data_IF_657137844050
#
_entry.id   IF_657137844050
#
_cell.length_a   1.000
_cell.length_b   1.000
_cell.length_c   1.000
_cell.angle_alpha   90.00
_cell.angle_beta   90.00
_cell.angle_gamma   90.00
#
_symmetry.space_group_name_H-M   'P 1'
#
loop_
_entity.id
_entity.type
_entity.pdbx_description
1 polymer ?
#
# COMPACT_ATOMS: atom_id res chain seq x y z
N UNK A 1 50.18 -7.66 -23.88
CA UNK A 1 51.31 -8.22 -23.25
C UNK A 1 50.86 -9.21 -22.20
N UNK A 2 49.86 -9.08 -21.01
CA UNK A 2 49.90 -9.92 -20.04
C UNK A 2 49.49 -11.45 -20.66
N UNK A 3 48.60 -11.51 -21.85
CA UNK A 3 47.96 -12.66 -21.93
C UNK A 3 48.82 -13.88 -22.31
N UNK A 4 50.26 -13.51 -23.01
CA UNK A 4 50.74 -14.03 -23.01
C UNK A 4 51.74 -15.53 -22.16
N UNK A 5 51.68 -14.47 -20.95
CA UNK A 5 51.78 -15.36 -19.65
C UNK A 5 51.12 -16.43 -18.98
N UNK A 6 49.85 -15.71 -19.14
CA UNK A 6 48.48 -16.16 -18.57
C UNK A 6 47.88 -17.27 -18.88
N UNK A 7 48.05 -17.31 -20.64
CA UNK A 7 47.99 -18.84 -21.21
C UNK A 7 48.35 -20.18 -21.17
N UNK A 8 49.84 -20.16 -20.67
CA UNK A 8 50.70 -21.66 -20.39
C UNK A 8 50.39 -21.43 -18.91
N UNK A 9 50.53 -21.18 -18.20
CA UNK A 9 49.70 -20.93 -16.19
C UNK A 9 47.97 -21.60 -16.26
N UNK A 10 47.79 -21.08 -17.13
CA UNK A 10 46.13 -21.69 -17.21
C UNK A 10 46.07 -23.34 -17.88
N UNK A 11 46.77 -23.59 -19.06
CA UNK A 11 46.99 -24.24 -19.71
C UNK A 11 47.44 -25.80 -18.46
N UNK A 12 48.36 -24.67 -17.76
CA UNK A 12 48.95 -26.40 -16.40
C UNK A 12 48.00 -26.29 -15.12
N UNK A 13 47.20 -25.43 -14.79
CA UNK A 13 46.46 -25.16 -14.05
C UNK A 13 44.76 -26.02 -14.33
N UNK A 14 45.23 -26.09 -15.93
CA UNK A 14 43.54 -26.89 -15.81
C UNK A 14 43.10 -28.46 -15.55
N UNK A 15 44.35 -28.84 -15.75
CA UNK A 15 43.90 -30.29 -15.40
C UNK A 15 44.07 -30.79 -13.38
N UNK A 16 44.69 -29.84 -12.86
CA UNK A 16 44.52 -29.55 -11.52
C UNK A 16 43.31 -29.32 -11.18
N UNK A 17 42.70 -28.02 -11.74
CA UNK A 17 41.34 -27.51 -11.70
C UNK A 17 40.36 -28.76 -12.00
N UNK A 18 40.17 -29.05 -12.76
CA UNK A 18 39.90 -30.80 -13.62
C UNK A 18 39.61 -31.84 -12.56
N UNK A 19 40.75 -31.95 -12.09
CA UNK A 19 40.90 -32.78 -10.86
C UNK A 19 40.05 -32.87 -9.42
N UNK A 20 40.26 -31.38 -8.93
CA UNK A 20 39.60 -30.90 -7.77
C UNK A 20 38.36 -31.04 -8.18
N UNK A 21 37.14 -30.32 -9.27
CA UNK A 21 35.68 -30.52 -9.86
C UNK A 21 35.90 -31.88 -10.04
N UNK A 22 35.95 -32.33 -9.82
CA UNK A 22 35.97 -34.46 -10.26
C UNK A 22 36.07 -35.36 -8.88
N UNK A 23 36.64 -34.82 -8.23
CA UNK A 23 36.91 -35.10 -6.69
C UNK A 23 35.44 -34.23 -6.06
N UNK A 24 35.32 -33.01 -5.67
CA UNK A 24 34.25 -32.36 -5.25
C UNK A 24 32.85 -33.05 -5.75
N UNK A 25 32.83 -32.85 -6.98
CA UNK A 25 31.08 -33.48 -7.61
C UNK A 25 30.89 -35.49 -7.03
N UNK A 26 32.23 -35.92 -7.00
CA UNK A 26 32.31 -37.35 -6.56
C UNK A 26 31.57 -37.62 -5.32
N UNK A 27 32.39 -36.54 -4.37
CA UNK A 27 31.98 -36.32 -3.01
C UNK A 27 30.83 -35.79 -2.51
N UNK A 28 30.02 -35.00 -3.96
CA UNK A 28 28.53 -34.56 -3.48
C UNK A 28 27.73 -35.43 -4.09
N UNK A 29 28.32 -36.17 -5.37
CA UNK A 29 27.00 -37.45 -5.71
C UNK A 29 27.04 -38.84 -4.51
N UNK A 30 28.13 -38.59 -3.78
CA UNK A 30 28.23 -39.38 -2.56
C UNK A 30 27.02 -39.34 -1.49
N UNK A 31 27.05 -38.46 -1.37
CA UNK A 31 26.21 -37.44 -0.48
C UNK A 31 24.76 -37.48 -1.10
N UNK A 32 24.86 -37.91 -1.95
CA UNK A 32 23.38 -37.18 -2.69
C UNK A 32 22.86 -35.94 -3.02
N UNK A 33 24.13 -35.02 -2.93
CA UNK A 33 23.83 -33.63 -3.46
C UNK A 33 23.41 -33.45 -4.80
N UNK A 34 22.74 -33.53 -5.42
CA UNK A 34 22.96 -33.48 -7.07
C UNK A 34 23.37 -31.81 -7.26
N UNK A 35 24.28 -30.98 -7.57
CA UNK A 35 24.98 -30.07 -7.72
C UNK A 35 24.00 -29.27 -8.84
N UNK A 36 23.63 -30.55 -9.90
CA UNK A 36 22.53 -29.77 -11.10
C UNK A 36 21.60 -29.11 -10.19
N UNK A 37 20.89 -29.31 -9.56
CA UNK A 37 19.78 -29.15 -8.73
C UNK A 37 20.21 -27.54 -8.22
N UNK A 38 21.70 -27.11 -7.42
CA UNK A 38 21.86 -25.85 -7.04
C UNK A 38 22.02 -24.83 -8.20
N UNK A 39 22.51 -25.56 -9.87
CA UNK A 39 22.67 -24.13 -10.65
C UNK A 39 21.45 -23.79 -11.39
N UNK A 40 20.37 -23.99 -10.79
CA UNK A 40 19.12 -23.39 -10.69
C UNK A 40 18.78 -22.31 -10.02
N UNK A 41 19.98 -21.17 -9.20
CA UNK A 41 20.21 -20.06 -8.71
C UNK A 41 18.50 -19.60 -9.11
N UNK A 42 17.34 -20.00 -8.48
CA UNK A 42 16.55 -18.67 -8.04
C UNK A 42 17.17 -18.27 -7.01
N UNK A 43 17.26 -16.73 -7.45
CA UNK A 43 17.90 -15.70 -6.64
C UNK A 43 16.81 -15.67 -5.42
N UNK A 44 16.95 -15.95 -3.89
CA UNK A 44 16.10 -15.64 -3.31
C UNK A 44 15.81 -14.05 -3.43
N UNK A 45 14.44 -13.67 -2.82
CA UNK A 45 13.78 -12.80 -2.85
C UNK A 45 15.02 -11.04 -2.34
N UNK A 46 15.56 -11.15 -1.07
CA UNK A 46 17.00 -10.84 -0.59
C UNK A 46 17.83 -10.46 -1.67
N UNK A 47 18.21 -11.31 -2.52
CA UNK A 47 19.03 -11.57 -3.39
C UNK A 47 18.43 -10.38 -4.39
N UNK A 48 17.70 -11.04 -4.76
CA UNK A 48 16.93 -10.09 -5.98
C UNK A 48 16.88 -8.45 -5.72
N UNK A 49 16.41 -8.50 -4.63
CA UNK A 49 16.17 -7.10 -4.12
C UNK A 49 17.80 -6.28 -3.94
N UNK A 50 18.81 -7.04 -3.62
CA UNK A 50 19.90 -6.50 -3.42
C UNK A 50 20.50 -5.77 -4.63
N UNK A 51 20.46 -6.76 -5.93
CA UNK A 51 20.39 -7.07 -7.05
C UNK A 51 19.83 -5.54 -7.72
N UNK A 52 18.43 -5.57 -7.56
CA UNK A 52 17.49 -4.64 -8.09
C UNK A 52 18.79 -3.16 -6.95
N UNK A 53 18.54 -3.35 -6.28
CA UNK A 53 19.68 -1.57 -5.55
C UNK A 53 20.88 -1.31 -5.92
N UNK A 54 21.59 -2.02 -6.46
CA UNK A 54 22.89 -2.03 -6.91
C UNK A 54 22.93 -1.76 -8.02
N UNK A 55 21.84 -2.05 -9.10
CA UNK A 55 21.29 -2.10 -10.62
C UNK A 55 21.65 0.13 -11.11
N UNK A 56 21.95 0.74 -10.06
CA UNK A 56 22.00 2.10 -9.97
C UNK A 56 22.43 3.09 -11.57
N UNK A 57 23.18 2.24 -12.36
CA UNK A 57 23.85 2.55 -13.56
C UNK A 57 22.80 2.06 -14.71
N UNK A 58 22.06 1.00 -14.26
CA UNK A 58 21.41 0.50 -15.38
C UNK A 58 19.78 0.05 -15.37
N UNK A 59 19.45 0.97 -14.14
CA UNK A 59 17.99 1.21 -14.10
C UNK A 59 17.80 2.43 -13.29
N UNK A 60 16.43 3.36 -14.02
CA UNK A 60 16.20 4.55 -13.81
C UNK A 60 15.28 4.37 -12.36
N UNK A 61 16.07 5.41 -11.73
CA UNK A 61 15.43 5.15 -10.00
C UNK A 61 14.22 5.41 -9.75
N UNK A 62 13.40 5.26 -10.53
CA UNK A 62 11.43 5.14 -10.57
C UNK A 62 11.02 3.91 -11.00
N UNK A 63 12.31 3.22 -12.11
CA UNK A 63 11.78 1.70 -12.67
C UNK A 63 12.16 0.99 -11.17
N UNK A 64 13.17 1.34 -10.89
CA UNK A 64 13.71 0.16 -9.43
C UNK A 64 12.93 0.33 -8.45
N UNK A 65 12.34 1.44 -7.65
CA UNK A 65 11.58 1.91 -6.80
C UNK A 65 10.40 0.76 -7.46
N UNK A 66 9.75 0.94 -8.89
CA UNK A 66 8.47 -0.22 -9.11
C UNK A 66 8.85 -1.80 -8.88
N UNK A 67 9.86 -1.37 -8.91
CA UNK A 67 10.20 -3.10 -9.25
C UNK A 67 10.55 -3.52 -7.24
N UNK A 68 10.89 -2.96 -6.64
CA UNK A 68 10.71 -3.02 -5.15
C UNK A 68 10.11 -2.80 -4.68
N UNK A 69 9.00 -1.73 -4.76
CA UNK A 69 7.70 -2.23 -4.78
C UNK A 69 6.72 -3.55 -5.13
N UNK A 70 6.93 -3.76 -5.99
CA UNK A 70 6.25 -5.22 -6.31
C UNK A 70 7.04 -6.11 -5.96
N UNK A 71 8.23 -6.49 -5.09
CA UNK A 71 8.93 -7.69 -4.34
C UNK A 71 8.10 -7.29 -2.83
N UNK A 72 7.92 -6.10 -2.87
CA UNK A 72 7.10 -5.92 -1.20
C UNK A 72 5.84 -6.44 -0.98
N UNK A 73 4.90 -5.85 -2.49
CA UNK A 73 3.71 -6.59 -2.12
C UNK A 73 2.82 -7.82 -1.42
N UNK A 74 3.96 -8.86 -1.55
CA UNK A 74 3.66 -9.90 -0.78
C UNK A 74 3.98 -10.02 0.57
N UNK A 75 4.34 -9.47 1.21
CA UNK A 75 4.71 -8.19 2.29
C UNK A 75 3.83 -7.87 3.11
N UNK A 76 2.98 -6.89 2.21
CA UNK A 76 2.11 -6.47 2.46
C UNK A 76 0.56 -6.79 2.64
N UNK A 77 -0.10 -6.39 3.95
CA UNK A 77 -1.20 -6.83 3.59
C UNK A 77 -2.73 -5.59 3.45
N UNK A 78 -3.73 -5.96 2.95
CA UNK A 78 -4.81 -5.15 2.44
C UNK A 78 -5.16 -4.09 3.99
N UNK A 79 -5.04 -4.32 5.03
CA UNK A 79 -5.03 -3.43 5.87
C UNK A 79 -4.21 -2.40 6.39
N UNK A 80 -2.86 -2.19 5.37
CA UNK A 80 -1.81 -1.64 5.30
C UNK A 80 -1.92 -0.10 4.51
N UNK A 81 -2.93 -0.69 3.48
CA UNK A 81 -3.12 0.47 2.66
C UNK A 81 -4.69 0.99 2.32
N UNK A 82 -5.73 0.15 3.53
CA UNK A 82 -6.69 0.51 3.18
C UNK A 82 -7.35 1.76 3.62
N UNK A 83 -8.19 2.41 2.89
CA UNK A 83 -9.34 3.38 3.52
C UNK A 83 -9.54 3.19 4.86
N UNK A 84 -9.30 3.67 5.95
CA UNK A 84 -10.51 3.15 7.78
C UNK A 84 -11.84 3.42 7.45
N UNK A 85 -11.72 2.49 7.99
CA UNK A 85 -13.56 3.14 8.16
C UNK A 85 -14.04 3.73 9.02
N UNK A 86 -13.58 4.91 9.55
CA UNK A 86 -13.83 6.13 10.20
C UNK A 86 -13.89 7.23 8.79
N UNK A 87 -12.91 6.99 7.77
CA UNK A 87 -12.82 7.80 6.82
C UNK A 87 -13.19 7.58 5.82
N UNK A 88 -14.69 6.31 5.88
CA UNK A 88 -15.67 5.81 5.04
C UNK A 88 -16.45 6.89 4.24
N UNK A 89 -16.65 7.44 3.34
CA UNK A 89 -17.75 8.21 3.00
C UNK A 89 -19.51 7.42 2.09
N UNK A 90 -19.86 7.46 1.96
CA UNK A 90 -21.23 7.21 1.84
C UNK A 90 -22.75 7.64 1.93
N UNK A 91 -23.80 7.02 1.01
CA UNK A 91 -25.00 7.48 1.40
C UNK A 91 -25.85 6.36 2.04
N UNK A 92 -26.45 6.79 3.20
CA UNK A 92 -27.63 5.89 3.48
C UNK A 92 -29.14 6.21 2.77
N UNK A 93 -29.30 4.89 2.18
CA UNK A 93 -30.84 4.56 1.64
C UNK A 93 -31.76 5.01 2.19
N UNK A 94 -31.91 5.25 3.36
CA UNK A 94 -33.35 5.66 4.29
C UNK A 94 -33.54 6.78 4.09
N UNK A 95 -32.50 8.02 3.31
CA UNK A 95 -33.17 9.07 3.28
C UNK A 95 -33.89 9.06 1.94
N UNK A 96 -33.85 10.78 2.44
CA UNK A 96 -35.00 11.12 0.49
C UNK A 96 -34.43 10.98 -0.18
N UNK A 97 -34.61 10.93 -1.21
CA UNK A 97 -33.98 10.65 -2.56
C UNK A 97 -33.28 12.10 -3.08
N UNK A 98 -34.00 13.17 -3.09
CA UNK A 98 -33.50 14.16 -2.94
C UNK A 98 -32.20 14.57 -2.16
N UNK A 99 -31.86 14.28 -0.98
CA UNK A 99 -30.87 14.45 -0.04
C UNK A 99 -29.65 13.08 -1.22
N UNK A 100 -30.18 11.93 -0.86
CA UNK A 100 -29.34 11.18 -1.47
C UNK A 100 -28.78 11.29 -3.03
N UNK A 101 -29.61 12.23 -3.69
CA UNK A 101 -28.80 12.87 -5.15
C UNK A 101 -28.50 13.99 -5.10
N UNK A 102 -28.49 14.93 -4.27
CA UNK A 102 -27.80 15.88 -3.63
C UNK A 102 -26.11 15.42 -3.05
N UNK A 103 -26.29 14.57 -1.94
CA UNK A 103 -25.19 13.85 -1.62
C UNK A 103 -24.31 13.33 -2.81
N UNK A 104 -24.82 12.58 -3.74
CA UNK A 104 -23.58 12.10 -5.00
C UNK A 104 -23.34 12.87 -5.65
N UNK A 105 -24.17 14.31 -5.87
CA UNK A 105 -23.47 15.22 -6.45
C UNK A 105 -22.43 15.76 -5.88
N UNK A 106 -22.11 15.56 -4.33
CA UNK A 106 -20.76 16.63 -3.81
C UNK A 106 -19.91 15.42 -3.72
N UNK A 107 -20.01 14.24 -3.59
CA UNK A 107 -19.45 13.41 -3.52
C UNK A 107 -18.08 13.28 -4.54
N UNK A 108 -16.41 13.08 -4.24
CA UNK A 108 -15.69 13.24 -5.31
C UNK A 108 -15.68 12.08 -5.97
N UNK A 109 -16.11 11.17 -5.55
CA UNK A 109 -15.80 9.26 -5.91
C UNK A 109 -16.38 8.99 -7.16
N UNK A 110 -16.36 8.01 -7.96
CA UNK A 110 -16.75 7.43 -9.33
C UNK A 110 -17.82 6.80 -8.45
N UNK A 111 -17.56 6.10 -7.23
CA UNK A 111 -18.60 4.66 -6.65
C UNK A 111 -18.42 4.93 -5.22
N UNK A 112 -19.74 4.62 -5.03
CA UNK A 112 -20.26 5.63 -3.59
C UNK A 112 -20.91 4.20 -3.07
N UNK A 113 -20.05 4.32 -1.76
CA UNK A 113 -21.02 3.18 -0.43
C UNK A 113 -22.04 3.70 -0.32
N UNK A 114 -23.42 2.44 -0.16
CA UNK A 114 -24.55 2.65 0.14
C UNK A 114 -24.88 1.73 1.52
N UNK A 115 -25.48 2.45 2.50
CA UNK A 115 -25.62 1.61 3.73
C UNK A 115 -27.01 1.98 4.18
N UNK A 116 -27.59 0.92 5.46
CA UNK A 116 -28.64 1.56 6.30
C UNK A 116 -28.69 2.14 7.18
N UNK A 117 -28.71 3.49 7.54
CA UNK A 117 -28.84 4.32 8.95
C UNK A 117 -27.25 4.24 9.47
N UNK A 118 -26.24 2.58 9.51
CA UNK A 118 -24.80 2.64 10.11
C UNK A 118 -24.09 1.56 9.16
N UNK A 119 -22.85 2.11 8.63
CA UNK A 119 -22.32 1.77 7.61
C UNK A 119 -21.89 0.27 7.77
N UNK A 120 -22.12 -0.16 9.08
CA UNK A 120 -22.20 -1.94 9.12
C UNK A 120 -23.49 -2.39 8.15
N UNK A 121 -24.32 -2.03 8.07
CA UNK A 121 -25.42 -2.30 7.88
C UNK A 121 -25.28 -2.04 6.03
N UNK A 122 -24.37 -2.84 5.38
CA UNK A 122 -23.98 -2.15 3.93
C UNK A 122 -24.85 -2.99 3.01
N UNK A 123 -25.44 -1.76 2.37
CA UNK A 123 -26.53 -2.49 0.93
C UNK A 123 -26.11 -2.77 -0.24
N UNK A 124 -25.08 -1.86 -0.65
CA UNK A 124 -23.97 -2.37 -1.78
C UNK A 124 -23.05 -0.88 -2.08
N UNK A 125 -23.02 -1.24 -3.54
CA UNK A 125 -21.92 0.17 -4.62
C UNK A 125 -22.83 0.62 -4.99
N UNK A 126 -22.65 2.03 -5.34
CA UNK A 126 -23.30 2.92 -6.65
C UNK A 126 -22.38 3.12 -7.64
N UNK A 127 -22.31 3.14 -8.90
CA UNK A 127 -21.75 3.97 -9.81
C UNK A 127 -22.56 5.41 -10.01
N UNK A 128 -22.09 6.48 -9.16
CA UNK A 128 -22.50 7.50 -9.19
C UNK A 128 -23.10 7.76 -10.62
N UNK A 129 -22.33 8.02 -11.66
CA UNK A 129 -22.52 8.26 -13.03
C UNK A 129 -23.64 7.46 -13.49
N UNK A 130 -24.24 6.28 -13.13
CA UNK A 130 -25.45 5.64 -13.67
C UNK A 130 -26.92 6.34 -13.02
N UNK A 131 -26.23 6.64 -11.57
CA UNK A 131 -27.26 7.32 -10.90
C UNK A 131 -27.75 8.95 -11.44
N UNK A 132 -26.93 9.02 -11.34
CA UNK A 132 -27.04 11.19 -12.08
C UNK A 132 -27.89 10.71 -13.65
N UNK A 133 -27.43 9.52 -14.77
CA UNK A 133 -27.79 9.28 -15.73
C UNK A 133 -28.84 9.13 -15.93
N UNK A 134 -29.83 7.82 -14.72
CA UNK A 134 -30.73 6.93 -14.59
C UNK A 134 -32.08 8.74 -14.28
N UNK A 135 -31.56 9.85 -13.01
CA UNK A 135 -32.49 10.67 -12.42
C UNK A 135 -32.67 11.76 -13.65
N UNK A 136 -31.71 11.57 -14.76
CA UNK A 136 -31.88 12.91 -16.07
C UNK A 136 -33.12 12.02 -16.64
N UNK A 137 -32.91 10.65 -17.12
CA UNK A 137 -33.96 10.03 -18.17
C UNK A 137 -35.43 9.99 -17.24
N UNK A 138 -35.33 10.11 -15.72
CA UNK A 138 -36.16 9.57 -15.04
C UNK A 138 -36.56 10.47 -13.76
N UNK A 139 -36.73 11.97 -14.34
CA UNK A 139 -37.49 13.02 -12.95
C UNK A 139 -37.77 12.52 -11.79
N UNK A 140 -38.76 11.12 -11.44
CA UNK A 140 -38.63 10.09 -10.35
C UNK A 140 -38.32 9.33 -9.96
N UNK A 141 -37.12 9.44 -10.28
CA UNK A 141 -35.98 8.27 -9.47
C UNK A 141 -36.76 7.79 -7.99
N UNK A 142 -37.01 6.42 -7.88
CA UNK A 142 -37.65 6.02 -6.65
C UNK A 142 -36.52 5.22 -5.85
N UNK A 143 -36.78 4.55 -4.62
CA UNK A 143 -35.70 3.57 -3.86
C UNK A 143 -35.83 2.68 -4.72
N UNK A 144 -36.80 1.75 -5.27
CA UNK A 144 -36.89 0.84 -5.82
C UNK A 144 -35.71 0.86 -6.95
N UNK A 145 -36.11 1.54 -7.86
CA UNK A 145 -35.24 2.24 -9.25
C UNK A 145 -33.38 2.25 -8.46
N UNK A 146 -33.19 2.62 -7.66
CA UNK A 146 -32.38 2.96 -6.90
C UNK A 146 -31.47 1.84 -6.45
N UNK A 147 -32.21 0.72 -5.62
CA UNK A 147 -32.25 -0.36 -5.56
C UNK A 147 -31.61 -1.12 -6.81
N UNK A 148 -32.19 -1.59 -7.90
CA UNK A 148 -31.76 -1.92 -8.89
C UNK A 148 -30.63 -1.75 -9.58
N UNK A 149 -29.77 -0.17 -9.27
CA UNK A 149 -28.06 -0.14 -9.33
C UNK A 149 -27.40 -0.05 -8.76
N UNK A 150 -27.84 -0.54 -7.89
CA UNK A 150 -26.77 -1.65 -6.79
C UNK A 150 -25.87 -2.76 -7.32
N UNK A 151 -24.77 -2.34 -6.64
CA UNK A 151 -24.12 -3.65 -6.94
C UNK A 151 -23.40 -3.85 -5.45
N UNK A 152 -23.87 -5.78 -5.63
CA UNK A 152 -23.28 -6.24 -4.08
C UNK A 152 -21.96 -6.06 -3.62
N UNK A 153 -21.88 -5.68 -2.34
CA UNK A 153 -20.62 -5.49 -1.70
C UNK A 153 -19.58 -6.79 -2.28
N UNK A 154 -18.11 -6.48 -1.98
CA UNK A 154 -17.39 -7.58 -2.35
C UNK A 154 -16.15 -7.57 -0.95
N UNK A 155 -16.65 -8.40 -0.30
CA UNK A 155 -15.46 -8.45 1.06
C UNK A 155 -14.45 -9.45 1.02
N UNK A 156 -13.30 -8.57 1.76
CA UNK A 156 -12.46 -8.82 1.77
C UNK A 156 -11.42 -9.32 3.23
N UNK A 157 -11.20 -10.56 3.29
CA UNK A 157 -10.69 -10.92 4.84
C UNK A 157 -9.32 -10.04 5.10
N UNK A 158 -9.47 -9.89 6.37
CA UNK A 158 -8.22 -8.98 6.83
C UNK A 158 -6.90 -10.22 6.93
N UNK A 159 -5.81 -9.41 6.84
CA UNK A 159 -4.83 -10.27 6.30
C UNK A 159 -4.38 -11.03 4.95
N UNK A 160 -5.38 -10.58 4.08
CA UNK A 160 -5.08 -11.13 2.92
C UNK A 160 -4.11 -10.23 1.94
N UNK A 161 -3.16 -10.67 1.46
CA UNK A 161 -1.62 -9.86 1.09
C UNK A 161 -1.90 -9.24 -0.18
N UNK A 162 -1.17 -8.42 -0.71
CA UNK A 162 -1.82 -7.29 -1.68
C UNK A 162 -1.40 -8.00 -3.09
N UNK A 163 -0.25 -9.01 -2.83
CA UNK A 163 -0.48 -9.32 -3.91
C UNK A 163 -1.95 -10.34 -4.49
N UNK A 164 -2.30 -11.14 -3.66
CA UNK A 164 -2.94 -11.87 -3.53
C UNK A 164 -4.73 -11.14 -4.27
N UNK A 165 -4.49 -10.31 -3.00
CA UNK A 165 -5.72 -9.66 -3.77
C UNK A 165 -5.66 -8.47 -4.64
N UNK A 166 -4.91 -8.10 -5.61
CA UNK A 166 -4.65 -7.60 -7.40
C UNK A 166 -4.89 -8.71 -7.98
N UNK A 167 -4.41 -10.16 -8.01
CA UNK A 167 -5.10 -11.17 -8.79
C UNK A 167 -6.56 -11.33 -8.69
N UNK A 168 -7.36 -11.39 -7.11
CA UNK A 168 -8.64 -11.35 -6.96
C UNK A 168 -9.28 -10.33 -7.66
N UNK A 169 -9.05 -9.29 -7.34
CA UNK A 169 -9.53 -8.23 -8.41
C UNK A 169 -9.85 -8.10 -9.62
N UNK A 170 -8.53 -8.59 -10.37
CA UNK A 170 -8.33 -8.84 -11.80
C UNK A 170 -9.43 -10.32 -12.23
N UNK A 171 -9.20 -11.08 -11.44
CA UNK A 171 -9.96 -12.28 -12.09
C UNK A 171 -11.43 -12.10 -12.24
N UNK A 172 -11.77 -11.81 -10.76
CA UNK A 172 -13.14 -11.24 -10.67
C UNK A 172 -13.98 -9.59 -11.03
N UNK A 173 -12.53 -9.22 -11.88
CA UNK A 173 -13.26 -7.62 -12.32
C UNK A 173 -13.75 -6.79 -11.47
N UNK A 174 -13.47 -6.77 -10.01
CA UNK A 174 -13.88 -5.94 -8.92
C UNK A 174 -12.84 -4.69 -8.84
N UNK A 175 -12.71 -3.79 -8.74
CA UNK A 175 -12.28 -2.29 -8.18
C UNK A 175 -12.00 -2.02 -6.91
N UNK A 176 -13.50 -2.64 -6.18
CA UNK A 176 -13.12 -1.85 -4.77
C UNK A 176 -13.55 -3.29 -3.63
N UNK A 177 -13.06 -3.64 -2.49
CA UNK A 177 -13.62 -4.46 -1.61
C UNK A 177 -13.83 -3.57 -0.48
N UNK A 178 -14.64 -4.11 0.40
CA UNK A 178 -14.67 -3.53 1.99
C UNK A 178 -14.06 -4.63 2.78
N UNK A 179 -12.97 -4.31 3.62
CA UNK A 179 -12.37 -5.60 4.23
C UNK A 179 -12.98 -5.45 5.50
N UNK A 180 -13.03 -6.94 5.56
CA UNK A 180 -13.71 -7.19 7.40
C UNK A 180 -12.75 -8.22 8.16
N UNK A 181 -13.11 -7.82 9.12
CA UNK A 181 -12.89 -9.05 10.08
C UNK A 181 -13.02 -10.24 10.66
N UNK A 182 -12.66 -11.41 11.30
CA UNK A 182 -13.56 -12.70 11.47
C UNK A 182 -14.72 -12.74 11.92
N UNK A 183 -15.22 -11.31 12.39
CA UNK A 183 -16.04 -11.02 13.21
C UNK A 183 -17.53 -10.83 11.84
N UNK A 184 -16.79 -10.20 10.88
CA UNK A 184 -17.62 -9.53 9.90
C UNK A 184 -17.81 -8.05 10.07
N UNK A 185 -17.40 -7.65 11.08
CA UNK A 185 -17.25 -6.02 11.21
C UNK A 185 -16.29 -5.38 9.80
N UNK A 186 -16.95 -4.29 9.58
CA UNK A 186 -16.09 -3.89 8.59
C UNK A 186 -15.20 -2.70 9.04
N UNK A 187 -13.77 -3.06 9.10
CA UNK A 187 -12.65 -2.61 8.81
C UNK A 187 -12.51 -0.90 8.22
N UNK A 188 -12.70 -1.03 6.50
CA UNK A 188 -12.41 -0.12 5.84
C UNK A 188 -12.55 -0.79 4.63
N UNK A 189 -11.99 0.23 3.23
CA UNK A 189 -12.14 0.11 1.99
C UNK A 189 -10.67 -0.22 1.18
N UNK A 190 -10.36 -0.97 0.23
CA UNK A 190 -9.41 -0.98 -0.89
C UNK A 190 -10.16 -1.05 -2.29
N UNK A 191 -9.10 -0.42 -2.62
CA UNK A 191 -9.58 0.06 -4.42
C UNK A 191 -8.59 -0.52 -5.32
N UNK A 192 -8.71 -0.93 -6.21
CA UNK A 192 -7.57 -1.21 -7.18
C UNK A 192 -6.77 -0.07 -7.33
N UNK A 193 -6.89 1.46 -7.40
CA UNK A 193 -6.37 2.31 -7.22
C UNK A 193 -5.18 2.56 -6.46
N UNK A 194 -4.98 2.55 -5.06
CA UNK A 194 -4.56 2.24 -3.63
C UNK A 194 -3.55 1.00 -3.99
N UNK A 195 -4.14 0.35 -4.48
CA UNK A 195 -2.85 -1.04 -4.97
C UNK A 195 -2.19 -1.36 -5.85
N UNK A 196 -2.65 0.15 -6.68
CA UNK A 196 -1.39 0.45 -7.81
C UNK A 196 -0.81 1.64 -7.98
N UNK A 197 -1.44 2.17 -7.05
CA UNK A 197 -0.43 3.49 -6.15
C UNK A 197 0.79 2.65 -5.53
N UNK A 198 1.02 1.25 -4.52
CA UNK A 198 1.61 0.81 -3.91
C UNK A 198 3.01 0.66 -5.23
N UNK A 199 2.34 0.16 -6.02
CA UNK A 199 3.49 -0.32 -7.27
C UNK A 199 4.12 1.06 -7.95
N UNK A 200 3.69 1.97 -8.35
CA UNK A 200 3.92 2.62 -9.15
C UNK A 200 4.56 3.88 -8.43
N UNK A 201 3.84 4.15 -7.33
CA UNK A 201 4.27 5.29 -6.42
C UNK A 201 2.90 6.30 -6.97
N UNK A 202 2.74 7.63 -5.81
CA UNK A 202 2.01 8.63 -6.49
C UNK A 202 1.44 9.20 -7.87
N UNK A 203 0.32 8.92 -8.61
CA UNK A 203 0.60 9.62 -9.82
C UNK A 203 0.00 11.12 -10.06
N UNK A 204 0.39 11.25 -8.23
CA UNK A 204 0.33 12.66 -8.34
C UNK A 204 1.25 13.76 -9.18
N UNK A 205 1.12 14.06 -10.28
CA UNK A 205 2.72 15.29 -10.54
C UNK A 205 1.98 16.65 -9.73
N UNK A 206 1.43 16.72 -8.91
CA UNK A 206 1.89 17.84 -7.63
C UNK A 206 2.85 17.86 -6.92
N UNK A 207 3.59 18.84 -7.12
CA UNK A 207 4.66 19.09 -6.03
C UNK A 207 4.20 18.98 -4.94
N UNK A 208 5.41 18.83 -4.50
CA UNK A 208 5.49 18.67 -2.85
C UNK A 208 4.87 19.33 -1.99
N UNK A 209 4.31 20.32 -2.96
CA UNK A 209 3.96 21.54 -1.83
C UNK A 209 2.71 21.92 -1.76
N UNK A 210 1.68 20.81 -1.99
CA UNK A 210 0.53 20.99 -2.52
C UNK A 210 -0.35 19.31 -1.71
N UNK A 211 0.66 18.53 -1.22
CA UNK A 211 0.05 18.04 -0.17
C UNK A 211 -1.00 18.49 0.73
N UNK A 212 -2.15 18.01 0.87
CA UNK A 212 -3.15 18.66 2.11
C UNK A 212 -2.89 18.41 3.69
N UNK A 213 -2.09 17.52 3.34
CA UNK A 213 -1.99 16.52 4.83
C UNK A 213 -0.57 16.77 4.69
N UNK A 214 0.52 17.59 4.22
CA UNK A 214 1.97 17.52 4.49
C UNK A 214 2.21 18.97 4.21
N UNK A 215 2.17 20.21 5.24
CA UNK A 215 2.26 21.56 4.62
C UNK A 215 4.07 22.17 4.86
N UNK A 216 4.73 22.16 3.90
CA UNK A 216 5.94 22.80 4.22
C UNK A 216 6.21 23.85 5.28
N UNK A 217 6.79 24.57 5.92
CA UNK A 217 7.13 25.64 7.01
C UNK A 217 8.24 26.35 6.38
N UNK A 218 8.47 27.79 6.62
CA UNK A 218 10.08 27.55 6.93
C UNK A 218 11.02 27.57 7.77
N UNK A 219 12.09 27.17 7.27
CA UNK A 219 13.35 26.73 8.20
C UNK A 219 13.30 24.71 8.34
N UNK A 220 12.84 24.43 7.16
CA UNK A 220 13.00 22.83 7.16
C UNK A 220 12.03 21.97 8.00
N UNK A 221 10.76 22.99 8.49
CA UNK A 221 10.00 21.74 9.24
C UNK A 221 8.61 21.76 8.72
N UNK A 222 7.62 21.02 8.77
CA UNK A 222 6.62 20.43 7.73
C UNK A 222 5.43 20.10 9.10
N UNK A 223 4.28 21.00 8.62
CA UNK A 223 2.98 20.84 9.42
C UNK A 223 2.30 19.68 8.73
N UNK A 224 1.94 18.78 9.73
CA UNK A 224 1.61 17.48 9.74
C UNK A 224 0.26 16.82 9.97
N UNK A 225 -0.60 16.74 9.69
CA UNK A 225 -1.63 16.05 9.73
C UNK A 225 -1.57 14.63 10.59
N UNK A 226 -1.94 14.65 12.24
CA UNK A 226 -2.03 13.39 12.65
C UNK A 226 -2.66 11.92 12.03
N UNK A 227 -3.14 12.11 11.16
CA UNK A 227 -3.99 10.50 10.28
C UNK A 227 -3.02 10.68 9.25
N UNK A 228 -2.23 11.50 9.19
CA UNK A 228 -1.46 10.78 8.19
C UNK A 228 -0.50 9.99 7.81
N UNK A 229 -0.22 8.87 7.00
CA UNK A 229 0.32 7.56 7.28
C UNK A 229 1.70 7.60 7.51
N UNK A 230 2.61 7.06 8.45
CA UNK A 230 4.04 6.89 8.70
C UNK A 230 4.90 6.16 8.03
N UNK A 231 4.11 5.52 6.99
CA UNK A 231 4.78 5.44 5.75
C UNK A 231 4.98 6.25 5.03
N UNK A 232 3.72 7.32 4.34
CA UNK A 232 4.04 7.94 3.83
C UNK A 232 4.68 9.44 4.00
N UNK A 233 4.81 9.84 5.34
CA UNK A 233 5.86 10.46 5.79
C UNK A 233 7.59 9.97 5.50
N UNK A 234 7.78 9.18 6.19
CA UNK A 234 8.64 8.08 5.86
C UNK A 234 9.31 8.56 4.92
N UNK A 235 8.51 7.65 3.64
CA UNK A 235 9.12 7.59 2.00
C UNK A 235 9.33 9.38 1.57
N UNK A 236 8.12 10.50 1.85
CA UNK A 236 8.15 11.38 1.22
C UNK A 236 9.34 12.32 2.01
N UNK A 237 9.59 12.23 3.50
CA UNK A 237 10.58 13.37 3.93
C UNK A 237 11.59 12.32 4.17
N UNK A 238 11.54 11.12 3.61
CA UNK A 238 12.90 10.23 3.80
C UNK A 238 13.77 10.28 5.34
N UNK A 239 12.56 10.14 6.54
CA UNK A 239 12.61 10.19 7.71
C UNK A 239 12.88 8.13 8.24
N UNK A 240 13.75 7.97 8.90
CA UNK A 240 13.69 6.79 8.93
C UNK A 240 12.73 6.06 10.68
N UNK A 241 11.47 6.65 10.38
CA UNK A 241 10.32 5.90 11.20
C UNK A 241 9.88 4.93 11.38
N UNK A 242 9.51 4.73 12.53
CA UNK A 242 9.61 2.86 12.79
C UNK A 242 8.21 2.60 12.05
N UNK A 243 8.31 1.91 11.01
CA UNK A 243 7.32 1.31 9.98
C UNK A 243 6.68 -0.12 10.75
N UNK A 244 6.92 -0.80 11.57
CA UNK A 244 6.51 -1.43 12.53
C UNK A 244 5.35 -0.82 13.79
N UNK A 245 4.44 -1.22 13.74
CA UNK A 245 3.62 -0.42 15.03
C UNK A 245 2.45 0.16 14.62
N UNK A 246 1.98 1.26 15.05
CA UNK A 246 0.67 1.80 14.35
C UNK A 246 1.09 2.74 13.34
N UNK A 247 0.18 2.69 12.19
CA UNK A 247 -0.06 3.11 10.72
C UNK A 247 -0.03 4.67 10.62
N UNK A 248 -0.48 5.29 11.46
CA UNK A 248 -0.54 6.74 11.62
C UNK A 248 0.22 7.93 12.82
N UNK A 249 1.01 9.11 12.21
CA UNK A 249 1.20 9.67 12.61
C UNK A 249 1.45 9.94 14.35
N UNK A 250 -0.60 10.66 14.59
CA UNK A 250 -1.17 10.25 15.81
C UNK A 250 -0.60 9.06 16.67
N UNK A 251 -1.36 7.74 16.25
CA UNK A 251 -1.13 6.35 16.69
C UNK A 251 0.20 6.19 17.73
N UNK A 252 1.29 6.80 16.61
CA UNK A 252 2.66 6.65 16.62
C UNK A 252 3.22 7.51 17.83
N UNK A 253 2.30 8.64 17.99
CA UNK A 253 3.19 9.29 19.19
C UNK A 253 2.26 8.95 20.64
N UNK A 254 0.99 8.69 20.43
CA UNK A 254 0.24 8.20 21.62
C UNK A 254 1.23 6.86 21.79
N UNK A 255 1.21 6.07 20.87
CA UNK A 255 2.30 4.87 21.25
C UNK A 255 3.61 5.22 22.66
N UNK A 256 4.10 5.84 21.44
CA UNK A 256 5.42 6.34 22.40
C UNK A 256 4.97 7.02 23.36
N UNK A 257 4.28 7.94 24.04
CA UNK A 257 3.73 8.84 25.07
C UNK A 257 3.05 7.70 25.98
N UNK A 258 2.09 6.93 25.60
CA UNK A 258 1.86 5.64 26.21
C UNK A 258 0.42 6.63 27.13
N UNK A 259 0.30 7.98 26.69
CA UNK A 259 -0.82 9.06 27.20
C UNK A 259 -1.37 9.65 26.07
N UNK A 260 -2.24 10.21 26.33
CA UNK A 260 -3.31 11.50 25.23
C UNK A 260 -1.98 12.56 25.20
N UNK A 261 -1.29 13.28 24.38
CA UNK A 261 -0.52 13.98 24.07
C UNK A 261 -1.37 15.79 24.57
N UNK A 262 -0.90 16.38 25.13
CA UNK A 262 -1.07 17.76 25.47
C UNK A 262 -0.99 18.67 24.30
N UNK A 263 -1.55 20.13 24.20
CA UNK A 263 -0.84 21.13 22.72
C UNK A 263 0.43 21.67 23.77
N UNK A 264 1.07 21.37 23.23
CA UNK A 264 2.32 22.32 23.82
C UNK A 264 3.16 20.91 23.64
N UNK A 265 3.17 20.02 24.06
CA UNK A 265 3.84 18.14 24.15
C UNK A 265 5.01 18.40 22.77
N UNK A 266 6.38 18.50 23.14
CA UNK A 266 7.48 17.96 22.01
C UNK A 266 7.72 16.69 21.84
N UNK A 267 7.88 16.11 21.26
CA UNK A 267 8.52 14.45 21.55
C UNK A 267 9.38 14.19 20.52
N UNK A 268 10.51 13.04 20.67
CA UNK A 268 11.30 12.97 19.60
C UNK A 268 11.65 11.62 19.78
N UNK A 269 11.20 10.95 18.19
CA UNK A 269 10.63 9.43 17.06
C UNK A 269 11.69 9.44 16.56
N UNK A 270 12.81 8.53 16.46
CA UNK A 270 13.37 7.88 15.61
C UNK A 270 14.49 9.29 15.10
N UNK A 271 14.66 10.16 16.15
CA UNK A 271 15.42 11.25 16.07
C UNK A 271 14.96 12.56 15.21
N UNK A 272 13.61 11.90 14.73
CA UNK A 272 12.42 13.48 14.24
C UNK A 272 11.81 14.17 15.64
N UNK A 273 12.41 15.57 15.51
CA UNK A 273 11.55 16.20 16.75
C UNK A 273 10.09 16.42 15.97
N UNK A 274 9.14 16.62 16.95
CA UNK A 274 7.72 16.27 16.58
C UNK A 274 7.02 17.66 17.85
N UNK A 275 6.70 18.48 17.79
CA UNK A 275 5.69 19.01 18.55
C UNK A 275 4.19 19.29 17.64
N UNK A 276 3.21 18.64 18.90
CA UNK A 276 1.97 18.94 18.98
C UNK A 276 1.12 20.17 19.50
N UNK A 277 0.01 20.44 18.26
CA UNK A 277 0.14 22.36 17.80
C UNK A 277 -1.52 21.90 18.88
N UNK A 278 -2.81 21.32 18.21
CA UNK A 278 -3.92 21.18 18.59
C UNK A 278 -4.13 19.91 18.58
N UNK A 279 -4.25 18.82 19.72
CA UNK A 279 -4.88 17.66 20.64
C UNK A 279 -6.16 17.85 20.32
N UNK A 280 -7.17 16.95 19.26
CA UNK A 280 -8.68 17.07 19.44
C UNK A 280 -8.92 15.31 19.76
N UNK A 281 -9.96 15.32 20.52
CA UNK A 281 -11.22 14.35 21.17
C UNK A 281 -10.08 13.31 20.58
N UNK A 282 -9.28 12.16 21.14
CA UNK A 282 -8.09 11.07 20.82
C UNK A 282 -7.63 11.61 19.28
N UNK A 283 -7.65 12.42 18.63
CA UNK A 283 -6.72 12.85 17.29
C UNK A 283 -5.40 14.23 17.84
N UNK A 284 -4.30 14.03 17.51
CA UNK A 284 -3.99 15.43 16.80
C UNK A 284 -3.73 15.54 15.69
N UNK A 285 -4.90 17.09 15.64
CA UNK A 285 -5.03 18.33 14.49
C UNK A 285 -4.00 18.76 14.32
N UNK A 286 -4.12 19.66 13.58
CA UNK A 286 -2.84 20.35 12.76
C UNK A 286 -3.05 21.90 13.35
#
# INVERSE_FOLDING_TARGET
>A
PAAWIYTPLLRLLTPVVWLVNLVANSILRLLRLNPDQQAGDSLSREELRTVVNEADVLIPQRHRNMLLSILDLEQLQVEDIMVPRQDLEGVDITQPMTQILQRLQTLPYTRVLVYRHNIDQMVGTLHVRQVLGASLQHPQLDHTQLQTLLREPYYIPEGTSLHQQLHQFQRQKRRSGLIVDEYGDILGLLTMSDLLEQIVGEFTTVPTDDIPDIQPQDDNTFLVQGHTSVRELAGLLNWDLPLTGPKTLNGLIVEHLQNLPESGTSVRIAGVPIDILQPQDNCVKP
#
